data_IF_335955963107
#
_entry.id   IF_335955963107
#
_cell.length_a   1.000
_cell.length_b   1.000
_cell.length_c   1.000
_cell.angle_alpha   90.00
_cell.angle_beta   90.00
_cell.angle_gamma   90.00
#
_symmetry.space_group_name_H-M   'P 1'
#
loop_
_entity.id
_entity.type
_entity.pdbx_description
1 polymer ?
#
# COMPACT_ATOMS: atom_id res chain seq x y z
N UNK A 1 14.96 22.85 4.14
CA UNK A 1 14.36 21.83 5.12
C UNK A 1 14.26 22.47 6.46
N UNK A 2 12.83 22.45 7.18
CA UNK A 2 12.79 23.16 8.24
C UNK A 2 13.77 21.80 9.40
N UNK A 3 13.89 22.69 10.09
CA UNK A 3 14.89 21.48 11.52
C UNK A 3 14.41 22.05 12.49
N UNK A 4 13.68 20.77 13.30
CA UNK A 4 13.08 21.10 14.29
C UNK A 4 13.73 19.61 15.18
N UNK A 5 14.20 19.75 16.27
CA UNK A 5 14.72 18.93 17.20
C UNK A 5 13.22 17.70 17.44
N UNK A 6 13.39 16.58 16.84
CA UNK A 6 12.24 15.54 17.10
C UNK A 6 10.42 16.00 16.43
N UNK A 7 11.05 16.64 15.18
CA UNK A 7 9.99 16.96 14.18
C UNK A 7 8.68 15.88 14.24
N UNK A 8 9.09 14.57 14.41
CA UNK A 8 7.87 13.28 14.37
C UNK A 8 8.35 12.53 15.01
N UNK A 9 7.49 11.64 15.45
CA UNK A 9 7.19 10.04 15.76
C UNK A 9 6.51 9.23 14.91
N UNK A 10 7.37 7.86 15.15
CA UNK A 10 6.26 6.71 14.16
C UNK A 10 6.28 5.65 14.71
N UNK A 11 5.17 5.35 15.74
CA UNK A 11 4.19 4.30 16.17
C UNK A 11 4.12 2.77 15.56
N UNK A 12 4.70 2.22 15.98
CA UNK A 12 4.32 0.57 15.52
C UNK A 12 2.67 0.58 15.89
N UNK A 13 2.10 0.11 15.11
CA UNK A 13 0.36 0.00 14.97
C UNK A 13 0.39 -1.75 15.18
N UNK A 14 0.32 -2.38 14.13
CA UNK A 14 0.54 -3.51 14.13
C UNK A 14 1.80 -4.30 12.79
N UNK A 15 1.16 -5.26 12.46
CA UNK A 15 2.16 -6.29 11.10
C UNK A 15 0.71 -6.91 10.72
N UNK A 16 0.43 -6.70 9.07
CA UNK A 16 0.01 -7.46 8.08
C UNK A 16 0.78 -8.01 7.43
N UNK A 17 0.20 -8.99 6.95
CA UNK A 17 0.50 -10.26 5.23
C UNK A 17 -0.07 -9.09 4.43
N UNK A 18 0.85 -9.04 3.30
CA UNK A 18 0.15 -8.63 2.37
C UNK A 18 0.79 -9.11 1.01
N UNK A 19 -0.20 -9.34 0.32
CA UNK A 19 0.34 -9.85 -0.95
C UNK A 19 0.70 -8.41 -1.74
N UNK A 20 2.20 -8.51 -2.59
CA UNK A 20 2.45 -7.52 -2.83
C UNK A 20 2.95 -7.71 -4.52
N UNK A 21 2.46 -6.66 -5.59
CA UNK A 21 3.10 -6.80 -6.95
C UNK A 21 4.58 -6.49 -6.98
N UNK A 22 5.51 -7.86 -7.71
CA UNK A 22 6.45 -6.87 -7.65
C UNK A 22 7.01 -6.14 -9.28
N UNK A 23 7.87 -5.60 -8.33
CA UNK A 23 7.96 -3.54 -9.17
C UNK A 23 8.36 -4.00 -10.79
N UNK A 24 8.28 -4.76 -11.44
CA UNK A 24 8.03 -4.77 -13.11
C UNK A 24 7.18 -5.58 -13.51
N UNK A 25 6.36 -4.99 -13.33
CA UNK A 25 5.04 -5.18 -14.09
C UNK A 25 4.28 -4.37 -15.57
N UNK A 26 3.62 -4.79 -16.58
CA UNK A 26 3.42 -3.88 -17.13
C UNK A 26 1.63 -3.59 -16.82
N UNK A 27 0.72 -2.85 -17.58
CA UNK A 27 -0.32 -2.45 -17.36
C UNK A 27 -1.03 -3.69 -18.37
N UNK A 28 -0.51 -4.47 -19.27
CA UNK A 28 -1.10 -5.67 -19.46
C UNK A 28 -1.55 -6.81 -18.36
N UNK A 29 -1.07 -6.58 -16.98
CA UNK A 29 -1.23 -7.70 -16.14
C UNK A 29 -2.86 -7.13 -15.68
N UNK A 30 -3.09 -5.98 -15.77
CA UNK A 30 -4.63 -6.06 -15.13
C UNK A 30 -5.48 -6.35 -15.79
N UNK A 31 -5.51 -6.56 -16.86
CA UNK A 31 -6.20 -7.72 -17.67
C UNK A 31 -6.36 -9.24 -17.39
N UNK A 32 -4.89 -9.25 -17.43
CA UNK A 32 -4.85 -11.05 -17.30
C UNK A 32 -5.54 -11.28 -15.49
N UNK A 33 -4.75 -10.52 -14.60
CA UNK A 33 -5.49 -10.85 -13.89
C UNK A 33 -7.05 -10.55 -13.61
N UNK A 34 -7.55 -9.82 -13.89
CA UNK A 34 -9.20 -9.43 -14.05
C UNK A 34 -9.28 -10.89 -14.85
N UNK A 35 -9.29 -11.33 -16.19
CA UNK A 35 -9.67 -12.78 -16.76
C UNK A 35 -9.21 -14.15 -15.89
N UNK A 36 -8.31 -14.12 -15.48
CA UNK A 36 -7.97 -14.98 -14.49
C UNK A 36 -8.71 -15.02 -13.19
N UNK A 37 -8.96 -14.10 -12.43
CA UNK A 37 -9.23 -14.10 -10.97
C UNK A 37 -11.61 -13.89 -11.01
N UNK A 38 -12.01 -13.88 -12.24
CA UNK A 38 -12.72 -13.47 -12.33
C UNK A 38 -13.79 -14.86 -12.81
N UNK A 39 -12.80 -15.88 -12.92
CA UNK A 39 -13.52 -17.41 -12.94
C UNK A 39 -13.93 -17.69 -11.40
N UNK A 40 -13.53 -17.35 -10.37
CA UNK A 40 -13.40 -17.43 -8.41
C UNK A 40 -14.64 -16.44 -8.19
N UNK A 41 -15.60 -16.07 -9.10
CA UNK A 41 -16.73 -14.91 -9.01
C UNK A 41 -18.03 -15.57 -8.99
N UNK A 42 -18.59 -16.05 -8.00
CA UNK A 42 -19.84 -17.11 -8.05
C UNK A 42 -21.10 -15.67 -7.79
N UNK A 43 -20.91 -14.78 -6.99
CA UNK A 43 -21.71 -13.77 -6.62
C UNK A 43 -21.49 -12.56 -6.85
N UNK A 44 -22.59 -11.25 -6.82
CA UNK A 44 -22.10 -9.80 -7.22
C UNK A 44 -21.18 -9.22 -6.36
N UNK A 45 -21.72 -9.78 -4.96
CA UNK A 45 -20.21 -9.25 -3.95
C UNK A 45 -18.94 -9.30 -4.73
N UNK A 46 -18.60 -10.29 -4.33
CA UNK A 46 -17.30 -10.34 -5.10
C UNK A 46 -16.90 -9.86 -6.19
N UNK A 47 -18.11 -9.84 -7.56
CA UNK A 47 -17.69 -9.29 -8.32
C UNK A 47 -17.10 -7.65 -8.13
N UNK A 48 -18.10 -7.05 -7.22
CA UNK A 48 -17.87 -5.78 -6.43
C UNK A 48 -16.43 -5.47 -5.57
N UNK A 49 -15.97 -6.54 -5.11
CA UNK A 49 -14.96 -6.50 -4.51
C UNK A 49 -13.70 -6.62 -5.24
N UNK A 50 -13.97 -7.35 -6.11
CA UNK A 50 -12.85 -7.62 -7.41
C UNK A 50 -12.46 -6.09 -8.45
N UNK A 51 -13.85 -5.46 -8.44
CA UNK A 51 -13.54 -4.54 -9.20
C UNK A 51 -12.78 -3.55 -8.35
N UNK A 52 -13.08 -3.30 -6.88
CA UNK A 52 -12.71 -2.53 -5.88
C UNK A 52 -10.92 -2.99 -6.09
N UNK A 53 -10.36 -4.06 -6.25
CA UNK A 53 -9.01 -4.83 -5.91
C UNK A 53 -8.76 -4.05 -7.14
N UNK A 54 -9.11 -4.27 -9.18
CA UNK A 54 -8.39 -3.72 -9.99
C UNK A 54 -8.40 -2.43 -9.74
N UNK A 55 -9.36 -1.46 -9.14
CA UNK A 55 -9.21 0.09 -9.54
C UNK A 55 -8.12 0.39 -8.70
N UNK A 56 -7.83 -0.40 -7.38
CA UNK A 56 -6.75 0.56 -6.33
C UNK A 56 -5.50 -0.21 -7.23
N UNK A 57 -5.57 -1.10 -7.55
CA UNK A 57 -4.34 -1.38 -8.65
C UNK A 57 -3.99 -0.34 -9.94
N UNK A 58 -5.15 -0.24 -10.58
CA UNK A 58 -5.14 0.43 -11.68
C UNK A 58 -4.80 2.03 -11.06
N UNK A 59 -4.96 2.82 -10.41
CA UNK A 59 -4.73 4.55 -9.13
C UNK A 59 -3.21 4.19 -8.98
N UNK A 60 -2.78 2.92 -8.49
CA UNK A 60 -1.23 2.69 -8.35
C UNK A 60 -0.34 2.43 -9.61
N UNK A 61 -0.80 2.01 -10.70
CA UNK A 61 0.15 1.89 -12.04
C UNK A 61 0.14 2.91 -12.43
N UNK A 62 -1.09 4.19 -12.77
CA UNK A 62 -0.91 5.63 -13.36
C UNK A 62 -0.07 6.64 -12.22
N UNK A 63 0.80 6.47 -11.49
CA UNK A 63 1.29 7.20 -10.54
C UNK A 63 0.45 8.52 -9.70
N UNK A 64 -0.37 7.74 -9.24
CA UNK A 64 -1.40 8.46 -8.00
C UNK A 64 -0.73 7.74 -6.75
N UNK A 65 0.67 7.51 -6.86
CA UNK A 65 1.29 7.30 -5.34
C UNK A 65 1.27 8.35 -4.63
N UNK A 66 1.44 7.74 -3.24
CA UNK A 66 1.24 8.17 -1.72
C UNK A 66 2.45 7.83 -1.39
N UNK A 67 3.75 7.41 -2.19
CA UNK A 67 4.97 7.05 -1.36
C UNK A 67 5.92 6.34 -2.65
N UNK A 68 6.84 5.64 -1.99
CA UNK A 68 8.08 4.87 -2.70
C UNK A 68 7.89 3.26 -2.86
N UNK A 69 6.72 2.92 -1.78
CA UNK A 69 6.56 1.73 -1.77
C UNK A 69 5.69 0.39 -3.16
N UNK A 70 6.01 -0.80 -3.30
CA UNK A 70 4.97 -1.65 -4.17
C UNK A 70 3.51 -1.77 -4.16
N UNK A 71 2.71 -1.95 -5.22
CA UNK A 71 1.24 -1.90 -4.95
C UNK A 71 1.03 -3.48 -4.25
N UNK A 72 0.53 -3.28 -2.64
CA UNK A 72 0.12 -4.98 -1.64
C UNK A 72 -1.36 -4.05 -1.55
N UNK A 73 -1.91 -5.11 -1.03
CA UNK A 73 -2.95 -5.68 -0.22
C UNK A 73 -2.81 -6.50 0.83
N UNK A 74 -4.04 -6.65 1.83
CA UNK A 74 -3.82 -7.32 3.01
C UNK A 74 -4.35 -8.88 2.60
N UNK A 75 -3.62 -9.47 2.90
CA UNK A 75 -4.30 -10.83 2.44
C UNK A 75 -5.66 -11.63 3.31
N UNK A 76 -6.32 -10.78 4.28
CA UNK A 76 -7.52 -10.33 4.61
C UNK A 76 -8.40 -9.77 3.40
N UNK A 77 -8.43 -8.95 2.93
CA UNK A 77 -8.90 -8.12 2.12
C UNK A 77 -9.15 -8.95 0.86
N UNK A 78 -8.06 -9.82 0.50
CA UNK A 78 -8.64 -10.99 -0.58
C UNK A 78 -9.35 -12.81 -0.32
N UNK A 79 -9.34 -11.88 0.79
CA UNK A 79 -10.34 -13.57 1.28
C UNK A 79 -11.65 -14.33 0.37
N UNK A 80 -11.69 -13.26 -0.16
CA UNK A 80 -13.19 -13.06 -1.07
C UNK A 80 -12.77 -14.13 -2.77
N UNK A 81 -11.21 -14.00 -3.25
CA UNK A 81 -11.30 -14.83 -3.76
C UNK A 81 -11.20 -16.28 -3.57
N UNK A 82 -10.98 -16.82 -2.15
CA UNK A 82 -10.81 -18.24 -1.54
C UNK A 82 -9.22 -18.41 -1.99
N UNK A 83 -9.06 -19.96 -1.44
CA UNK A 83 -7.34 -19.98 -1.31
C UNK A 83 -7.08 -20.26 -2.87
N UNK A 84 -7.93 -20.57 -3.77
CA UNK A 84 -7.63 -20.96 -5.30
C UNK A 84 -7.49 -19.58 -6.15
N UNK A 85 -8.16 -18.66 -5.74
CA UNK A 85 -7.76 -17.15 -6.50
C UNK A 85 -6.04 -16.40 -5.95
N UNK A 86 -6.39 -17.22 -4.40
CA UNK A 86 -4.98 -16.69 -4.30
C UNK A 86 -3.67 -17.05 -4.46
N UNK A 87 -3.87 -18.69 -5.01
CA UNK A 87 -2.93 -19.39 -5.42
C UNK A 87 -2.80 -18.92 -6.67
N UNK A 88 -3.22 -18.39 -7.81
CA UNK A 88 -3.86 -17.96 -8.81
C UNK A 88 -2.39 -16.84 -8.75
N UNK A 89 -2.54 -15.67 -8.04
CA UNK A 89 -1.97 -14.40 -7.59
C UNK A 89 -0.45 -14.72 -7.86
N UNK A 90 -0.32 -16.24 -6.40
CA UNK A 90 1.35 -16.17 -6.57
C UNK A 90 1.99 -16.56 -7.34
N UNK A 91 1.02 -17.85 -8.27
CA UNK A 91 1.33 -18.39 -9.49
C UNK A 91 1.89 -17.01 -10.72
N UNK A 92 1.06 -15.92 -10.76
CA UNK A 92 1.77 -14.84 -11.29
C UNK A 92 2.78 -14.16 -10.59
N UNK A 93 3.49 -14.56 -9.48
CA UNK A 93 4.69 -13.83 -9.06
C UNK A 93 4.13 -12.80 -7.79
N UNK A 94 3.03 -12.89 -7.19
CA UNK A 94 3.11 -11.76 -6.01
C UNK A 94 3.24 -12.57 -4.81
N UNK A 95 4.24 -11.63 -4.34
CA UNK A 95 4.80 -12.18 -3.30
C UNK A 95 4.07 -11.97 -2.04
N UNK A 96 3.83 -12.61 -1.21
CA UNK A 96 3.38 -12.20 0.58
C UNK A 96 4.63 -11.67 1.33
N UNK A 97 4.52 -10.84 1.57
CA UNK A 97 5.41 -10.28 2.28
C UNK A 97 4.69 -9.52 3.81
N UNK A 98 5.65 -9.50 5.06
CA UNK A 98 5.20 -8.50 6.15
C UNK A 98 5.53 -6.86 5.39
N UNK A 99 4.27 -6.48 6.42
CA UNK A 99 3.67 -5.12 6.19
C UNK A 99 3.58 -4.68 7.58
N UNK A 100 4.75 -3.63 7.98
CA UNK A 100 4.22 -2.73 8.73
C UNK A 100 3.89 -1.54 8.85
N UNK A 101 2.76 -1.56 9.78
CA UNK A 101 1.67 0.04 9.82
C UNK A 101 1.73 0.74 11.18
N UNK A 102 2.53 1.87 10.19
CA UNK A 102 3.17 3.18 11.17
C UNK A 102 2.40 3.65 11.32
N UNK A 103 1.54 4.62 12.54
CA UNK A 103 1.24 5.78 12.49
C UNK A 103 2.30 6.99 12.86
N UNK A 104 2.59 8.44 11.54
CA UNK A 104 2.89 9.12 11.99
C UNK A 104 2.40 10.18 12.64
N UNK A 105 3.02 10.61 13.54
CA UNK A 105 2.53 11.70 14.92
C UNK A 105 3.96 12.73 14.60
N UNK A 106 3.21 14.27 14.23
CA UNK A 106 3.95 15.53 14.04
C UNK A 106 3.99 15.82 15.73
N UNK A 107 5.07 16.14 15.95
CA UNK A 107 5.47 16.81 17.38
C UNK A 107 5.12 18.50 17.16
N UNK A 108 4.31 18.66 16.52
CA UNK A 108 3.60 20.62 16.16
C UNK A 108 2.40 20.35 15.87
N UNK A 109 2.25 21.45 16.35
CA UNK A 109 0.44 22.07 17.01
C UNK A 109 0.05 21.71 15.12
N UNK A 110 -1.11 21.31 15.27
CA UNK A 110 -2.01 21.45 13.99
C UNK A 110 -2.66 22.83 13.80
N UNK A 111 -2.50 23.77 14.58
CA UNK A 111 -2.81 25.20 13.90
C UNK A 111 -1.67 25.76 13.63
N UNK A 112 -0.50 25.41 13.87
CA UNK A 112 0.98 25.95 13.35
C UNK A 112 0.73 26.35 11.58
N UNK A 113 1.13 28.18 11.13
CA UNK A 113 1.07 28.51 10.19
C UNK A 113 2.01 27.28 9.29
N UNK A 114 2.86 27.04 9.75
CA UNK A 114 3.62 26.30 9.24
C UNK A 114 3.58 24.94 9.09
N UNK A 115 2.37 24.44 9.55
CA UNK A 115 2.21 22.90 9.77
C UNK A 115 2.56 21.75 8.30
N UNK A 116 1.95 22.51 7.50
CA UNK A 116 1.96 21.79 5.95
C UNK A 116 3.04 22.07 5.34
N UNK A 117 4.21 22.72 5.84
CA UNK A 117 6.01 22.48 5.34
C UNK A 117 6.53 21.30 6.10
N UNK A 118 5.58 21.33 7.19
CA UNK A 118 5.87 20.19 7.92
C UNK A 118 5.95 18.68 8.19
N UNK A 119 4.34 18.45 7.71
CA UNK A 119 4.26 17.22 6.76
C UNK A 119 4.66 17.18 5.38
N UNK A 120 4.95 17.87 4.59
CA UNK A 120 5.83 17.63 3.71
C UNK A 120 7.27 17.05 3.96
N UNK A 121 7.78 18.24 5.09
CA UNK A 121 9.39 17.46 5.08
C UNK A 121 9.37 15.87 6.05
N UNK A 122 8.59 15.93 6.77
CA UNK A 122 8.62 14.49 7.46
C UNK A 122 8.53 13.13 6.28
N UNK A 123 7.61 13.67 5.23
CA UNK A 123 7.88 12.37 4.61
C UNK A 123 8.38 12.84 3.21
N UNK A 124 9.08 13.69 2.89
CA UNK A 124 10.71 13.49 2.25
C UNK A 124 11.79 12.99 2.64
N UNK A 125 11.47 13.14 4.17
CA UNK A 125 12.36 12.37 5.26
C UNK A 125 12.01 10.87 4.96
N UNK A 126 10.98 10.61 5.06
CA UNK A 126 10.63 8.96 5.36
C UNK A 126 10.84 9.22 3.87
N UNK A 127 10.63 8.85 2.65
CA UNK A 127 11.25 8.64 1.61
C UNK A 127 12.43 8.56 1.08
N UNK A 128 13.53 9.57 2.11
CA UNK A 128 15.58 8.70 2.17
C UNK A 128 15.11 7.44 3.61
N UNK A 129 14.62 7.60 4.07
CA UNK A 129 14.68 6.64 4.90
C UNK A 129 14.18 5.12 4.89
N UNK A 130 13.13 5.22 4.59
CA UNK A 130 12.01 3.50 4.22
C UNK A 130 11.41 3.54 3.11
N UNK A 131 10.81 2.61 2.54
CA UNK A 131 10.17 2.18 1.64
C UNK A 131 8.63 2.03 1.94
N UNK A 132 7.73 2.77 1.43
CA UNK A 132 6.81 3.33 2.28
C UNK A 132 5.31 3.64 1.34
N UNK A 133 4.04 3.38 2.05
CA UNK A 133 2.56 4.15 0.88
C UNK A 133 2.18 4.41 2.05
N UNK A 134 1.53 5.72 1.83
CA UNK A 134 0.95 6.34 2.58
C UNK A 134 -0.73 5.64 2.57
N UNK A 135 -1.23 5.38 3.83
CA UNK A 135 -2.91 5.36 3.45
C UNK A 135 -4.05 5.79 3.37
N UNK A 136 -4.74 6.30 2.66
CA UNK A 136 -5.32 7.63 2.13
C UNK A 136 -6.16 8.01 3.18
N UNK A 137 -6.38 9.25 3.52
CA UNK A 137 -6.86 10.09 4.50
C UNK A 137 -6.66 9.72 5.51
N UNK A 138 -5.52 9.09 6.34
CA UNK A 138 -5.25 8.90 7.20
C UNK A 138 -3.67 9.07 7.45
N UNK A 139 -3.13 9.40 8.97
CA UNK A 139 -1.69 9.93 9.40
C UNK A 139 -1.24 7.86 9.15
N UNK A 140 -1.83 6.83 8.72
CA UNK A 140 -1.05 5.79 8.81
C UNK A 140 -0.32 5.55 7.45
N UNK A 141 1.20 4.66 7.88
CA UNK A 141 1.85 4.33 6.31
C UNK A 141 2.08 2.84 6.67
N UNK A 142 2.06 2.12 5.29
CA UNK A 142 2.51 0.76 5.05
C UNK A 142 3.85 0.97 4.79
N UNK A 143 4.73 0.24 5.74
CA UNK A 143 6.34 0.25 6.01
C UNK A 143 6.47 -1.40 5.20
N UNK A 144 7.58 -0.99 4.59
CA UNK A 144 7.72 -1.79 3.36
C UNK A 144 9.76 -2.66 4.19
N UNK A 145 9.61 -4.10 4.33
CA UNK A 145 10.93 -4.29 4.52
C UNK A 145 12.11 -4.46 3.72
N UNK A 146 12.93 -4.00 3.88
CA UNK A 146 13.91 -3.76 2.94
C UNK A 146 14.78 -5.19 2.28
N UNK A 147 14.71 -5.43 0.88
CA UNK A 147 15.62 -6.25 -0.13
C UNK A 147 13.82 -7.60 -0.08
N UNK A 148 12.79 -7.08 0.36
CA UNK A 148 11.58 -8.04 -0.28
C UNK A 148 10.77 -7.47 -1.26
N UNK A 149 11.32 -6.62 -1.73
CA UNK A 149 10.59 -5.50 -3.18
C UNK A 149 11.53 -4.95 -4.12
#
# INVERSE_FOLDING_TARGET
>A
MLTKDNLFTLKLVRQENHLALPTITSLVLVKEIHDVLYQYLVDEEKERLLNTFLDKLKRHMTREKEGNGPFSVPVEELRFLEQEGLDELKYMNWLEIPVYVFEVALNVDSSDEKYEEYVETVFSILDELVVYNRVPGTNLVNVYPQGTV
#
